data_IF_167143303119
#
_entry.id   IF_167143303119
#
_cell.length_a   1.000
_cell.length_b   1.000
_cell.length_c   1.000
_cell.angle_alpha   90.00
_cell.angle_beta   90.00
_cell.angle_gamma   90.00
#
_symmetry.space_group_name_H-M   'P 1'
#
loop_
_entity.id
_entity.type
_entity.pdbx_description
1 polymer ?
#
# COMPACT_ATOMS: atom_id res chain seq x y z
N UNK A 1 -2.76 -47.55 -27.55
CA UNK A 1 -0.81 -48.03 -27.80
C UNK A 1 -0.03 -47.29 -28.60
N UNK A 2 -0.50 -46.84 -29.90
CA UNK A 2 0.04 -46.91 -31.05
C UNK A 2 -0.02 -45.66 -31.65
N UNK A 3 -1.51 -44.94 -31.19
CA UNK A 3 -1.56 -43.09 -30.67
C UNK A 3 -0.43 -42.85 -30.15
N UNK A 4 -0.42 -43.10 -28.61
CA UNK A 4 -0.04 -42.67 -27.26
C UNK A 4 1.86 -42.75 -28.10
N UNK A 5 2.38 -43.04 -28.57
CA UNK A 5 3.94 -43.78 -29.15
C UNK A 5 4.02 -42.51 -30.58
N UNK A 6 2.94 -42.45 -31.04
CA UNK A 6 3.04 -41.58 -32.19
C UNK A 6 3.39 -39.72 -31.78
N UNK A 7 2.24 -39.72 -30.62
CA UNK A 7 2.02 -38.70 -30.22
C UNK A 7 3.43 -38.02 -29.05
N UNK A 8 4.19 -39.44 -28.70
CA UNK A 8 5.42 -38.88 -27.91
C UNK A 8 6.59 -38.86 -28.42
N UNK A 9 6.12 -39.64 -29.84
CA UNK A 9 7.59 -39.28 -31.13
C UNK A 9 7.53 -38.21 -31.54
N UNK A 10 6.12 -37.17 -31.64
CA UNK A 10 5.82 -35.78 -32.21
C UNK A 10 6.76 -35.02 -30.98
N UNK A 11 6.01 -35.15 -30.06
CA UNK A 11 7.04 -34.32 -28.75
C UNK A 11 7.94 -34.18 -28.99
N UNK A 12 8.69 -35.82 -28.70
CA UNK A 12 10.22 -35.63 -28.67
C UNK A 12 11.39 -34.88 -29.79
N UNK A 13 10.53 -34.96 -31.34
CA UNK A 13 10.62 -34.13 -32.29
C UNK A 13 10.87 -32.60 -32.04
N UNK A 14 9.53 -32.01 -31.74
CA UNK A 14 9.43 -31.04 -31.27
C UNK A 14 10.67 -30.28 -30.08
N UNK A 15 10.86 -31.01 -29.33
CA UNK A 15 11.68 -30.86 -27.98
C UNK A 15 13.28 -30.90 -28.99
N UNK A 16 13.48 -31.65 -29.42
CA UNK A 16 14.58 -31.68 -30.38
C UNK A 16 14.74 -30.25 -31.48
N UNK A 17 13.93 -29.83 -31.74
CA UNK A 17 13.81 -29.17 -32.69
C UNK A 17 13.94 -27.59 -32.02
N UNK A 18 13.15 -27.44 -30.76
CA UNK A 18 13.42 -26.24 -29.75
C UNK A 18 14.69 -26.09 -29.27
N UNK A 19 15.28 -27.37 -28.87
CA UNK A 19 16.84 -27.62 -28.56
C UNK A 19 18.02 -26.69 -29.29
N UNK A 20 17.81 -27.46 -30.68
CA UNK A 20 18.50 -27.24 -31.63
C UNK A 20 18.87 -25.81 -32.14
N UNK A 21 17.42 -25.58 -31.72
CA UNK A 21 17.22 -23.51 -32.29
C UNK A 21 17.83 -22.95 -31.46
N UNK A 22 18.33 -23.28 -30.33
CA UNK A 22 18.71 -22.99 -28.90
C UNK A 22 18.04 -22.67 -27.87
N UNK A 23 16.75 -22.96 -27.47
CA UNK A 23 16.70 -23.83 -26.04
C UNK A 23 16.44 -22.96 -24.75
N UNK A 24 16.88 -23.25 -24.00
CA UNK A 24 17.35 -22.57 -22.40
C UNK A 24 17.65 -21.10 -22.63
N UNK A 25 19.08 -21.44 -23.75
CA UNK A 25 19.88 -20.24 -23.40
C UNK A 25 19.82 -19.14 -24.69
N UNK A 26 18.55 -19.17 -25.37
CA UNK A 26 17.77 -18.43 -25.85
C UNK A 26 17.37 -16.99 -24.76
N UNK A 27 16.84 -17.83 -23.80
CA UNK A 27 16.05 -17.55 -22.57
C UNK A 27 17.23 -16.09 -21.94
N UNK A 28 18.21 -17.17 -21.94
CA UNK A 28 19.52 -15.73 -21.14
C UNK A 28 19.60 -15.07 -21.72
N UNK A 29 20.33 -15.47 -23.39
CA UNK A 29 20.80 -14.42 -24.61
C UNK A 29 19.55 -12.55 -24.46
N UNK A 30 18.01 -13.13 -24.25
CA UNK A 30 16.79 -12.06 -24.52
C UNK A 30 17.31 -11.15 -23.39
N UNK A 31 18.07 -11.21 -22.13
CA UNK A 31 18.07 -10.50 -20.99
C UNK A 31 18.66 -9.26 -21.47
N UNK A 32 19.23 -9.39 -22.64
CA UNK A 32 19.99 -8.15 -23.51
C UNK A 32 19.58 -7.50 -24.28
N UNK A 33 17.99 -8.09 -25.02
CA UNK A 33 17.28 -7.25 -25.98
C UNK A 33 16.79 -5.47 -24.87
N UNK A 34 16.09 -4.81 -25.99
CA UNK A 34 16.74 -3.34 -25.60
C UNK A 34 15.47 -2.20 -24.65
N UNK A 35 15.46 -3.16 -23.28
CA UNK A 35 15.05 -2.32 -21.75
C UNK A 35 16.05 -1.03 -22.00
N UNK A 36 15.19 -0.18 -22.54
CA UNK A 36 16.54 1.44 -22.35
C UNK A 36 16.43 1.52 -21.21
N UNK A 37 17.98 1.35 -20.76
CA UNK A 37 18.86 1.72 -19.53
C UNK A 37 18.03 2.81 -18.97
N UNK A 38 17.30 2.30 -17.97
CA UNK A 38 16.30 3.04 -16.80
C UNK A 38 17.47 4.42 -17.19
N UNK A 39 17.35 5.55 -17.12
CA UNK A 39 18.07 7.03 -17.35
C UNK A 39 18.19 7.07 -16.03
N UNK A 40 19.53 7.61 -15.74
CA UNK A 40 20.36 7.68 -14.52
C UNK A 40 19.83 8.45 -13.70
N UNK A 41 18.94 8.45 -12.37
CA UNK A 41 17.95 9.08 -11.69
C UNK A 41 18.77 10.27 -11.52
N UNK A 42 17.51 11.36 -12.12
CA UNK A 42 17.78 12.87 -11.78
C UNK A 42 17.38 13.15 -9.97
N UNK A 43 18.68 13.28 -9.43
CA UNK A 43 18.35 13.54 -8.15
C UNK A 43 17.42 14.79 -7.56
N UNK A 44 16.32 14.50 -8.06
CA UNK A 44 15.32 15.74 -8.07
C UNK A 44 13.89 14.78 -7.57
N UNK A 45 13.62 13.76 -7.47
CA UNK A 45 12.93 12.80 -7.17
C UNK A 45 11.84 12.52 -8.26
N UNK A 46 12.02 12.57 -8.76
CA UNK A 46 11.15 12.22 -10.27
C UNK A 46 11.68 10.62 -10.95
N UNK A 47 10.36 10.11 -10.88
CA UNK A 47 10.17 8.60 -11.91
C UNK A 47 10.27 8.18 -13.02
N UNK A 48 11.02 7.79 -13.89
CA UNK A 48 10.02 7.68 -15.54
C UNK A 48 9.34 6.05 -15.46
N UNK A 49 7.91 6.29 -16.67
CA UNK A 49 7.11 5.54 -16.39
C UNK A 49 5.94 6.37 -17.31
N UNK A 50 5.00 5.81 -18.05
CA UNK A 50 3.61 6.25 -18.72
C UNK A 50 3.15 6.93 -17.33
N UNK A 51 2.73 7.79 -17.30
CA UNK A 51 1.66 8.60 -15.96
C UNK A 51 0.40 7.99 -16.00
N UNK A 52 0.45 6.89 -14.81
CA UNK A 52 -0.12 6.77 -14.44
C UNK A 52 -0.51 6.60 -12.92
N UNK A 53 0.14 7.22 -12.15
CA UNK A 53 -0.09 7.85 -11.06
C UNK A 53 -0.82 8.78 -10.98
N UNK A 54 -2.74 8.53 -11.01
CA UNK A 54 -3.22 9.63 -11.09
C UNK A 54 -2.74 10.13 -9.55
N UNK A 55 -2.04 11.26 -9.64
CA UNK A 55 -2.25 11.94 -8.29
C UNK A 55 -3.56 11.55 -7.29
N UNK A 56 -3.50 10.94 -6.31
CA UNK A 56 -4.83 10.34 -5.67
C UNK A 56 -5.34 12.20 -5.57
N UNK A 57 -6.48 12.56 -6.31
CA UNK A 57 -7.11 14.08 -5.57
C UNK A 57 -6.68 14.57 -5.01
N UNK A 58 -6.65 13.99 -3.54
CA UNK A 58 -6.83 14.64 -2.13
C UNK A 58 -5.79 14.88 -1.40
N UNK A 59 -4.40 14.29 -2.49
CA UNK A 59 -3.00 14.69 -2.22
C UNK A 59 -3.15 15.99 -2.16
N UNK A 60 -2.82 17.04 -0.48
CA UNK A 60 -2.34 18.15 -0.41
C UNK A 60 -1.30 18.60 -1.26
N UNK A 61 -1.20 20.09 -1.69
CA UNK A 61 -0.25 20.52 -2.40
C UNK A 61 1.13 20.45 -1.92
N UNK A 62 2.56 19.90 -2.26
CA UNK A 62 3.48 19.69 -1.41
C UNK A 62 3.84 18.90 -0.12
N UNK A 63 2.94 17.83 -0.49
CA UNK A 63 3.37 16.42 0.53
C UNK A 63 3.71 15.49 -0.59
N UNK A 64 4.52 14.68 0.12
CA UNK A 64 5.37 13.67 -0.99
C UNK A 64 4.72 12.59 -0.16
N UNK A 65 4.77 11.32 -1.28
CA UNK A 65 4.06 10.22 -1.94
C UNK A 65 5.30 9.19 -0.50
N UNK A 66 4.59 8.17 0.11
CA UNK A 66 5.56 7.65 1.25
C UNK A 66 4.68 6.07 0.31
N UNK A 67 5.57 5.40 -0.17
CA UNK A 67 5.49 4.18 0.05
C UNK A 67 5.67 2.95 0.64
N UNK A 68 4.97 2.10 1.62
CA UNK A 68 5.09 0.92 2.18
C UNK A 68 5.25 -0.17 1.59
N UNK A 69 5.38 -1.65 2.54
CA UNK A 69 5.02 -2.92 1.85
C UNK A 69 3.46 -3.14 0.97
N UNK A 70 2.54 -2.51 1.59
CA UNK A 70 0.99 -3.13 1.11
C UNK A 70 0.79 -1.65 0.43
N UNK A 71 0.75 -0.24 0.96
CA UNK A 71 -0.20 0.63 0.03
C UNK A 71 1.05 1.60 0.28
N UNK A 72 0.81 2.79 -0.46
CA UNK A 72 1.17 4.17 -0.95
C UNK A 72 0.22 5.21 0.41
N UNK A 73 0.75 6.33 0.95
CA UNK A 73 -0.11 7.14 1.55
C UNK A 73 0.98 8.58 1.33
N UNK A 74 0.25 9.92 0.87
CA UNK A 74 0.97 11.17 1.16
C UNK A 74 0.88 11.56 2.56
N UNK A 75 2.00 12.25 2.98
CA UNK A 75 2.79 13.03 4.14
C UNK A 75 2.88 14.60 3.68
N UNK A 76 3.28 15.07 4.99
CA UNK A 76 3.79 16.64 4.63
C UNK A 76 5.09 16.04 4.58
N UNK A 77 5.85 17.14 4.44
CA UNK A 77 7.32 16.76 4.19
C UNK A 77 7.98 16.76 5.50
N UNK A 78 7.24 16.97 6.68
CA UNK A 78 8.15 17.15 7.87
C UNK A 78 7.85 15.88 8.85
N UNK A 79 6.98 14.90 8.25
CA UNK A 79 6.12 13.40 8.79
C UNK A 79 7.53 12.73 7.78
N UNK A 80 7.54 11.51 9.06
CA UNK A 80 8.54 9.97 8.78
C UNK A 80 7.60 9.24 8.98
N UNK A 81 8.16 8.19 8.34
CA UNK A 81 7.23 6.78 8.45
C UNK A 81 8.76 6.00 8.90
N UNK A 82 7.48 5.48 10.04
CA UNK A 82 8.87 3.71 11.15
C UNK A 82 7.97 2.94 10.86
N UNK A 83 8.47 1.80 9.94
CA UNK A 83 8.10 0.26 9.64
C UNK A 83 8.41 0.07 11.36
N UNK A 84 7.32 -0.85 12.06
CA UNK A 84 8.01 -0.92 13.46
C UNK A 84 8.61 -3.04 12.87
N UNK A 85 9.46 -3.33 13.26
CA UNK A 85 10.62 -4.17 13.59
C UNK A 85 9.82 -5.78 13.79
N UNK A 86 8.58 -5.24 14.17
CA UNK A 86 7.99 -6.99 14.97
C UNK A 86 6.24 -7.05 13.91
N UNK A 87 6.25 -7.73 13.13
CA UNK A 87 4.92 -8.47 12.42
C UNK A 87 4.41 -9.33 13.43
N UNK A 88 4.25 -8.75 14.60
CA UNK A 88 3.12 -9.51 15.65
C UNK A 88 1.91 -9.87 14.87
N UNK A 89 1.33 -11.29 15.14
CA UNK A 89 0.02 -11.78 14.58
C UNK A 89 -0.27 -11.51 13.52
N UNK A 90 0.52 -11.78 12.70
CA UNK A 90 0.55 -11.58 10.87
C UNK A 90 -0.36 -10.22 10.50
N UNK A 91 0.26 -8.93 11.26
CA UNK A 91 -0.17 -7.66 11.02
C UNK A 91 0.78 -6.87 10.51
N UNK A 92 1.25 -6.55 9.75
CA UNK A 92 1.95 -5.31 9.40
C UNK A 92 1.75 -4.16 9.71
N UNK A 93 2.12 -3.31 10.47
CA UNK A 93 2.65 -2.50 11.42
C UNK A 93 3.57 -1.25 10.73
N UNK A 94 3.30 0.14 11.74
CA UNK A 94 3.90 0.95 11.64
C UNK A 94 3.44 2.53 12.19
N UNK A 95 4.08 3.39 11.96
CA UNK A 95 3.85 5.07 12.52
C UNK A 95 4.30 6.08 11.63
N UNK A 96 3.57 7.32 11.54
CA UNK A 96 3.72 7.95 10.76
C UNK A 96 4.02 9.03 11.60
N UNK A 97 5.01 10.32 11.87
CA UNK A 97 5.09 11.63 12.87
C UNK A 97 5.97 12.12 12.64
N UNK A 98 5.94 13.30 12.96
CA UNK A 98 6.21 14.60 12.63
C UNK A 98 7.24 15.20 13.61
N UNK A 99 7.33 14.22 15.27
CA UNK A 99 7.69 14.28 16.57
C UNK A 99 7.29 14.88 17.73
N UNK A 100 5.84 15.27 16.94
CA UNK A 100 5.14 15.86 17.72
C UNK A 100 3.68 15.45 18.17
N UNK A 101 3.63 14.91 16.66
CA UNK A 101 2.15 14.19 16.66
C UNK A 101 3.06 12.83 16.36
N UNK A 102 1.97 11.72 16.30
CA UNK A 102 2.16 10.46 16.03
C UNK A 102 0.48 9.43 15.56
N UNK A 103 0.55 8.83 14.39
CA UNK A 103 -0.22 8.20 13.57
C UNK A 103 0.37 6.41 13.85
N UNK A 104 -0.43 5.33 14.37
CA UNK A 104 -0.41 4.29 14.19
C UNK A 104 -1.08 3.33 12.98
N UNK A 105 -0.83 2.78 12.39
CA UNK A 105 -1.61 1.71 11.54
C UNK A 105 -1.33 0.05 12.10
N UNK A 106 -2.12 -0.48 11.55
CA UNK A 106 -2.21 -1.68 11.26
C UNK A 106 -2.98 -2.70 10.48
N UNK A 107 -2.28 -3.35 9.60
CA UNK A 107 -2.91 -3.82 8.28
C UNK A 107 -2.75 -5.51 8.86
N UNK A 108 -3.58 -6.18 9.40
CA UNK A 108 -3.33 -7.30 9.09
C UNK A 108 -5.06 -7.93 9.89
N UNK A 109 -5.41 -9.13 10.14
CA UNK A 109 -6.66 -9.79 10.52
C UNK A 109 -6.95 -9.33 12.00
N UNK A 110 -6.12 -9.07 12.39
CA UNK A 110 -6.54 -8.31 13.68
C UNK A 110 -6.40 -6.85 13.83
N UNK A 111 -6.75 -5.96 13.14
CA UNK A 111 -6.71 -5.00 12.76
C UNK A 111 -8.11 -4.62 13.80
N UNK A 112 -8.18 -3.36 14.34
CA UNK A 112 -9.93 -3.02 14.98
C UNK A 112 -10.41 -1.82 14.57
N UNK A 113 -11.93 -1.60 15.12
CA UNK A 113 -11.98 -0.11 14.97
C UNK A 113 -11.21 0.34 16.34
N UNK A 114 -10.17 1.33 16.26
CA UNK A 114 -9.69 2.04 17.21
C UNK A 114 -10.41 2.72 19.22
N UNK A 115 -11.65 2.44 18.92
CA UNK A 115 -12.82 2.76 19.68
C UNK A 115 -13.85 1.95 19.44
N UNK A 116 -14.29 1.91 20.39
CA UNK A 116 -16.00 0.73 20.85
C UNK A 116 -16.76 1.82 19.70
N UNK A 117 -17.90 1.37 19.07
CA UNK A 117 -18.55 2.25 18.04
C UNK A 117 -20.14 2.97 18.48
N UNK A 118 -20.30 2.82 20.09
CA UNK A 118 -21.34 2.82 21.06
C UNK A 118 -20.48 4.15 21.77
N UNK A 119 -19.58 4.72 21.96
CA UNK A 119 -18.81 5.52 22.29
C UNK A 119 -18.93 7.10 21.88
N UNK A 120 -19.59 7.69 23.23
CA UNK A 120 -20.37 8.96 22.44
C UNK A 120 -19.72 10.29 22.20
N UNK A 121 -18.17 9.89 23.03
CA UNK A 121 -16.91 10.73 22.81
C UNK A 121 -16.72 10.84 21.49
N UNK A 122 -17.26 10.15 20.54
CA UNK A 122 -16.54 10.11 18.96
C UNK A 122 -17.94 10.00 18.29
N UNK A 123 -17.64 10.55 17.14
CA UNK A 123 -18.64 10.90 15.92
C UNK A 123 -17.88 9.86 14.80
N UNK A 124 -18.87 8.85 14.52
CA UNK A 124 -18.58 7.50 13.27
C UNK A 124 -19.03 8.18 12.07
N UNK A 125 -18.66 8.69 11.14
CA UNK A 125 -18.99 9.05 9.77
C UNK A 125 -18.10 7.92 8.70
N UNK A 126 -18.86 7.90 7.19
CA UNK A 126 -18.43 7.10 6.38
C UNK A 126 -18.25 7.17 5.24
N UNK A 127 -17.28 7.27 4.64
CA UNK A 127 -16.58 7.37 3.35
C UNK A 127 -16.16 6.18 2.92
N UNK A 128 -15.72 6.61 1.09
CA UNK A 128 -14.75 5.58 0.33
C UNK A 128 -13.59 5.56 0.09
N UNK A 129 -12.71 5.30 0.96
CA UNK A 129 -10.93 5.90 0.79
C UNK A 129 -10.03 4.40 -0.14
N UNK A 130 -9.68 4.93 -0.77
CA UNK A 130 -8.91 3.37 -1.63
C UNK A 130 -9.67 2.82 -2.49
N UNK A 131 -10.87 3.03 -3.03
CA UNK A 131 -12.06 2.05 -3.02
C UNK A 131 -12.63 1.36 -2.15
N UNK A 132 -12.19 1.42 -0.93
CA UNK A 132 -12.57 0.46 0.26
C UNK A 132 -14.36 1.63 1.09
N UNK A 133 -15.20 1.19 1.68
CA UNK A 133 -15.47 1.81 2.64
C UNK A 133 -14.83 1.63 3.95
N UNK A 134 -14.69 2.70 4.62
CA UNK A 134 -14.04 3.66 5.34
C UNK A 134 -14.65 4.20 6.48
N UNK A 135 -14.65 3.67 8.09
CA UNK A 135 -15.28 4.24 9.18
C UNK A 135 -14.30 5.00 9.51
N UNK A 136 -14.62 6.75 9.65
CA UNK A 136 -13.65 7.40 9.97
C UNK A 136 -14.19 7.97 11.24
N UNK A 137 -13.19 8.38 12.10
CA UNK A 137 -13.57 8.64 13.63
C UNK A 137 -12.87 9.90 14.25
N UNK A 138 -13.75 10.38 14.45
CA UNK A 138 -13.37 11.77 14.99
C UNK A 138 -13.92 12.23 16.64
N UNK A 139 -13.11 12.51 17.37
CA UNK A 139 -13.27 12.92 18.50
C UNK A 139 -14.26 14.05 19.31
N UNK A 140 -15.24 13.82 19.54
CA UNK A 140 -16.31 14.91 19.63
C UNK A 140 -15.88 15.51 21.47
N UNK A 141 -15.67 16.80 21.64
CA UNK A 141 -15.59 18.04 22.38
C UNK A 141 -13.48 17.65 23.08
N UNK A 142 -13.80 17.43 24.35
CA UNK A 142 -12.69 17.05 25.09
C UNK A 142 -12.08 16.10 25.36
N UNK A 143 -13.10 14.86 25.91
CA UNK A 143 -12.97 13.96 26.36
C UNK A 143 -13.19 12.97 25.31
N UNK A 144 -13.40 12.91 23.87
CA UNK A 144 -12.92 12.12 22.48
C UNK A 144 -10.80 12.47 22.49
N UNK A 145 -10.47 11.31 22.97
CA UNK A 145 -8.97 11.12 22.54
C UNK A 145 -8.52 10.88 21.30
N UNK A 146 -9.04 9.60 20.37
CA UNK A 146 -8.93 9.22 19.32
C UNK A 146 -9.15 9.43 17.83
N UNK A 147 -8.20 10.08 17.26
CA UNK A 147 -8.76 10.27 15.41
C UNK A 147 -8.37 9.27 14.94
N UNK A 148 -9.30 8.57 14.02
CA UNK A 148 -8.79 7.24 13.22
C UNK A 148 -9.60 7.18 11.80
N UNK A 149 -9.36 5.96 11.85
CA UNK A 149 -10.01 5.35 10.08
C UNK A 149 -9.57 3.58 10.33
N UNK A 150 -11.17 2.87 9.96
CA UNK A 150 -11.15 1.59 9.98
C UNK A 150 -11.63 1.05 8.95
N UNK A 151 -11.23 -0.08 8.39
CA UNK A 151 -11.36 -0.81 6.60
C UNK A 151 -11.51 -2.15 7.28
N UNK A 152 -13.28 -2.64 7.33
CA UNK A 152 -13.20 -4.27 6.93
C UNK A 152 -12.75 -5.18 6.70
N UNK A 153 -12.61 -4.72 5.07
CA UNK A 153 -12.35 -5.71 3.75
C UNK A 153 -10.93 -5.07 3.07
N UNK A 154 -10.00 -5.17 3.47
CA UNK A 154 -8.33 -4.08 3.04
C UNK A 154 -8.23 -5.57 1.58
N UNK A 155 -7.67 -5.14 0.87
CA UNK A 155 -7.54 -6.42 0.07
C UNK A 155 -6.42 -7.34 0.25
N UNK A 156 -4.97 -7.04 0.98
CA UNK A 156 -4.16 -7.97 1.39
C UNK A 156 -4.28 -8.16 2.47
N UNK A 157 -4.80 -7.82 3.73
CA UNK A 157 -4.55 -8.44 4.60
C UNK A 157 -6.04 -7.99 5.75
N UNK A 158 -6.59 -8.28 4.83
CA UNK A 158 -8.51 -8.56 5.64
C UNK A 158 -8.69 -6.78 5.88
N UNK A 159 -7.97 -6.44 7.19
CA UNK A 159 -8.65 -5.19 7.74
C UNK A 159 -7.46 -4.34 7.94
N UNK A 160 -8.19 -3.11 7.70
CA UNK A 160 -6.89 -1.90 7.88
C UNK A 160 -7.01 -0.84 9.50
N UNK A 161 -6.27 -0.91 10.03
CA UNK A 161 -6.60 0.54 10.95
C UNK A 161 -5.63 1.79 11.06
N UNK A 162 -6.14 3.09 11.30
CA UNK A 162 -4.97 3.86 11.31
C UNK A 162 -5.56 5.00 12.69
N UNK A 163 -4.50 5.32 13.74
CA UNK A 163 -5.02 6.26 14.35
C UNK A 163 -4.16 7.31 15.10
N UNK A 164 -4.47 8.46 15.45
CA UNK A 164 -3.70 9.30 16.88
C UNK A 164 -4.01 9.41 17.79
N UNK A 165 -3.43 9.62 18.60
CA UNK A 165 -4.25 10.30 20.27
C UNK A 165 -4.07 11.16 20.48
N UNK A 166 -4.91 11.68 21.73
CA UNK A 166 -4.78 13.27 21.83
C UNK A 166 -4.02 14.14 20.79
N UNK A 167 -4.29 14.26 19.27
CA UNK A 167 -4.46 15.29 18.03
C UNK A 167 -5.00 16.26 18.89
N UNK A 168 -4.09 17.59 18.31
CA UNK A 168 -4.76 18.93 18.88
C UNK A 168 -5.55 19.18 17.28
N UNK A 169 -6.25 20.13 16.78
CA UNK A 169 -7.43 20.11 16.10
C UNK A 169 -6.18 19.91 14.75
N UNK A 170 -5.46 20.79 14.49
CA UNK A 170 -5.03 20.77 13.64
C UNK A 170 -4.01 19.39 12.92
N UNK A 171 -3.62 18.98 13.94
CA UNK A 171 -2.76 17.76 13.70
C UNK A 171 -4.48 16.58 13.38
N UNK A 172 -5.68 16.59 13.80
CA UNK A 172 -6.40 15.75 13.16
C UNK A 172 -7.26 15.81 12.30
N UNK A 173 -6.90 17.30 11.71
CA UNK A 173 -7.40 17.32 10.10
C UNK A 173 -6.10 16.89 9.19
N UNK A 174 -5.07 16.48 9.66
CA UNK A 174 -3.54 16.78 9.28
C UNK A 174 -3.94 15.24 8.81
N UNK A 175 -4.42 14.18 10.38
CA UNK A 175 -4.26 13.35 10.04
C UNK A 175 -5.38 12.49 8.92
N UNK A 176 -6.81 13.26 9.06
CA UNK A 176 -7.73 12.57 8.09
C UNK A 176 -7.41 12.85 6.69
N UNK A 177 -6.82 13.73 6.54
CA UNK A 177 -6.01 14.44 4.70
C UNK A 177 -5.15 13.04 4.58
N UNK A 178 -4.63 12.44 5.84
CA UNK A 178 -3.25 11.50 5.04
C UNK A 178 -3.94 10.38 5.11
N UNK A 179 -5.30 9.87 5.93
CA UNK A 179 -6.00 9.14 5.89
C UNK A 179 -7.18 8.74 4.09
N UNK A 180 -6.98 10.08 3.93
CA UNK A 180 -7.65 9.96 2.51
C UNK A 180 -6.71 9.84 1.19
N UNK A 181 -5.27 9.78 1.52
CA UNK A 181 -4.57 9.79 0.79
C UNK A 181 -4.14 7.92 0.05
N UNK A 182 -4.55 7.06 0.75
CA UNK A 182 -3.94 5.66 1.21
C UNK A 182 -4.66 5.23 0.03
N UNK A 183 -3.83 4.27 -0.80
CA UNK A 183 -3.85 3.52 -1.77
C UNK A 183 -3.25 1.91 -1.50
N UNK A 184 -4.22 1.36 -1.66
CA UNK A 184 -4.03 -0.05 -1.95
C UNK A 184 -2.73 -0.69 -3.21
N UNK A 185 -1.95 -1.66 -3.11
CA UNK A 185 -1.59 -2.52 -3.75
C UNK A 185 -2.03 -4.00 -3.90
#
# INVERSE_FOLDING_TARGET
>A
MKELKWFGSLLAVLFLAWFISGGPERYDLENDKPFIKPPSPLNTGEIYGPENTAVNPNTPVGWKSVSTKYFSVALPTDWAFNESDSSVWNSYRGEFTNGSSTIFFEYGPYATIPVPTTDDRHTFTYETVASYYATMIKPTGFMGNTTGMFIDRAPALEKFSISGYNLNPSAQNTAFSIFRTLEFY
#
